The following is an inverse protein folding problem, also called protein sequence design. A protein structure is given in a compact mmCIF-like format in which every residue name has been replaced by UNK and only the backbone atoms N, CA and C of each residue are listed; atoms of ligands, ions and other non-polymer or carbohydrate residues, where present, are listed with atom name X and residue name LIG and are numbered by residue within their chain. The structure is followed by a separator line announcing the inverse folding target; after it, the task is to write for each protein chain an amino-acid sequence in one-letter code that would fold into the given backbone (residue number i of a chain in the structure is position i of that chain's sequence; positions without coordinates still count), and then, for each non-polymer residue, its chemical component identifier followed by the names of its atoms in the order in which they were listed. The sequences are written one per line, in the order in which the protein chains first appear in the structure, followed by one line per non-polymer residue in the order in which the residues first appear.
data_IF_612845975948
#
_entry.id   IF_612845975948
#
_cell.length_a   1.000
_cell.length_b   1.000
_cell.length_c   1.000
_cell.angle_alpha   90.00
_cell.angle_beta   90.00
_cell.angle_gamma   90.00
#
_symmetry.space_group_name_H-M   'P 1'
#
loop_
_entity.id
_entity.type
_entity.pdbx_description
1 polymer ?
#
# COMPACT_ATOMS: atom_id res chain seq x y z
N UNK A 1 -51.82 -91.56 1.04
CA UNK A 1 -50.92 -90.43 1.29
C UNK A 1 -50.14 -89.32 0.55
N UNK A 2 -50.26 -88.41 0.32
CA UNK A 2 -49.88 -88.02 -0.88
C UNK A 2 -48.61 -86.67 -0.18
N UNK A 3 -47.61 -87.09 -0.58
CA UNK A 3 -46.57 -86.56 -0.56
C UNK A 3 -46.37 -85.28 -1.50
N UNK A 4 -46.64 -83.87 -1.35
CA UNK A 4 -46.58 -82.80 -2.50
C UNK A 4 -45.37 -82.26 -2.33
N UNK A 5 -44.38 -82.45 -3.33
CA UNK A 5 -42.91 -81.95 -3.51
C UNK A 5 -43.19 -80.77 -3.77
N UNK A 6 -42.39 -79.37 -3.62
CA UNK A 6 -42.93 -77.47 -3.47
C UNK A 6 -41.28 -78.05 -4.07
N UNK A 7 -40.90 -77.47 -5.70
CA UNK A 7 -39.74 -76.71 -5.46
C UNK A 7 -39.93 -75.28 -5.52
N UNK A 8 -38.68 -74.92 -4.84
CA UNK A 8 -38.12 -73.66 -4.90
C UNK A 8 -37.36 -72.89 -5.73
N UNK A 9 -37.31 -72.50 -6.77
CA UNK A 9 -36.84 -71.77 -7.38
C UNK A 9 -36.43 -70.57 -7.08
N UNK A 10 -34.96 -70.50 -6.87
CA UNK A 10 -33.98 -69.32 -6.42
C UNK A 10 -33.65 -68.24 -7.42
N UNK A 11 -34.95 -66.98 -7.69
CA UNK A 11 -34.37 -66.18 -8.65
C UNK A 11 -33.12 -65.18 -7.92
N UNK A 12 -31.96 -65.48 -8.77
CA UNK A 12 -30.93 -64.30 -8.19
C UNK A 12 -31.39 -63.04 -9.13
N UNK A 13 -31.39 -61.91 -8.64
CA UNK A 13 -31.70 -60.55 -9.47
C UNK A 13 -30.10 -60.07 -8.87
N UNK A 14 -29.24 -60.23 -10.11
CA UNK A 14 -28.35 -59.11 -10.30
C UNK A 14 -28.53 -58.20 -10.24
N UNK A 15 -28.15 -56.88 -8.73
CA UNK A 15 -28.24 -55.66 -8.85
C UNK A 15 -27.23 -55.58 -9.36
N UNK A 16 -26.97 -54.19 -10.51
CA UNK A 16 -26.22 -53.38 -11.05
C UNK A 16 -26.07 -51.84 -10.29
N UNK A 17 -25.14 -52.14 -9.25
CA UNK A 17 -25.13 -50.72 -9.02
C UNK A 17 -24.11 -49.44 -9.71
N UNK A 18 -24.77 -48.81 -10.12
CA UNK A 18 -24.07 -47.81 -10.82
C UNK A 18 -23.48 -46.60 -9.78
N UNK A 19 -22.13 -47.09 -9.49
CA UNK A 19 -21.55 -46.27 -9.00
C UNK A 19 -21.39 -44.65 -9.52
N UNK A 20 -22.25 -43.73 -9.57
CA UNK A 20 -21.99 -42.49 -10.26
C UNK A 20 -20.57 -41.70 -9.25
N UNK A 21 -19.36 -41.86 -9.73
CA UNK A 21 -18.77 -40.84 -9.34
C UNK A 21 -18.47 -39.59 -9.97
N UNK A 22 -19.25 -38.78 -9.00
CA UNK A 22 -18.73 -37.28 -8.41
C UNK A 22 -17.90 -37.11 -9.08
N UNK A 23 -17.00 -36.50 -9.82
CA UNK A 23 -16.17 -35.90 -9.93
C UNK A 23 -16.18 -34.46 -9.39
N UNK A 24 -15.30 -33.86 -7.73
CA UNK A 24 -15.56 -33.02 -7.48
C UNK A 24 -14.34 -32.22 -7.74
N UNK A 25 -14.50 -31.06 -9.14
CA UNK A 25 -13.91 -29.86 -9.09
C UNK A 25 -13.44 -28.79 -8.44
N UNK A 26 -12.05 -29.27 -8.16
CA UNK A 26 -11.87 -27.71 -7.02
C UNK A 26 -11.34 -26.82 -7.96
N UNK A 27 -12.12 -25.53 -8.25
CA UNK A 27 -12.09 -24.46 -8.93
C UNK A 27 -11.31 -23.67 -8.22
N UNK A 28 -9.86 -23.88 -8.26
CA UNK A 28 -8.95 -22.80 -7.03
C UNK A 28 -9.02 -21.36 -7.91
N UNK A 29 -9.60 -19.82 -7.20
CA UNK A 29 -9.83 -18.96 -7.64
C UNK A 29 -8.29 -18.90 -8.48
N UNK A 30 -8.18 -17.82 -9.70
CA UNK A 30 -6.37 -17.43 -10.03
C UNK A 30 -5.93 -16.89 -8.67
N UNK A 31 -4.87 -17.31 -8.52
CA UNK A 31 -3.59 -16.89 -7.34
C UNK A 31 -3.36 -15.16 -8.14
N UNK A 32 -3.56 -14.74 -6.57
CA UNK A 32 -3.19 -13.03 -6.61
C UNK A 32 -2.02 -12.76 -7.22
N UNK A 33 -1.93 -11.71 -8.26
CA UNK A 33 -1.14 -11.25 -8.89
C UNK A 33 -0.08 -11.10 -7.65
N UNK A 34 1.22 -11.37 -7.53
CA UNK A 34 2.25 -11.46 -6.86
C UNK A 34 2.78 -9.87 -6.91
N UNK A 35 3.42 -9.91 -5.48
CA UNK A 35 3.56 -7.89 -5.69
C UNK A 35 4.71 -7.37 -6.86
N UNK A 36 4.32 -6.54 -7.72
CA UNK A 36 5.10 -6.00 -8.45
C UNK A 36 6.00 -6.00 -7.71
N UNK A 37 7.30 -6.00 -7.82
CA UNK A 37 8.94 -6.08 -7.22
C UNK A 37 9.05 -4.57 -8.28
N UNK A 38 8.99 -3.15 -7.20
CA UNK A 38 9.17 -2.40 -7.66
C UNK A 38 10.78 -1.32 -8.39
N UNK A 39 11.63 -2.68 -8.52
CA UNK A 39 12.98 -2.31 -9.18
C UNK A 39 14.00 -1.65 -8.36
N UNK A 40 14.92 -1.26 -9.03
CA UNK A 40 16.17 -0.16 -8.00
C UNK A 40 15.41 1.18 -8.16
N UNK A 41 16.02 1.83 -7.00
CA UNK A 41 16.02 3.35 -7.44
C UNK A 41 16.17 4.17 -8.78
N UNK A 42 15.41 4.91 -9.12
CA UNK A 42 15.75 5.59 -10.50
C UNK A 42 16.41 7.30 -9.96
N UNK A 43 15.55 7.29 -8.81
CA UNK A 43 15.31 8.53 -7.87
C UNK A 43 15.47 8.72 -6.80
N UNK A 44 16.17 9.24 -6.23
CA UNK A 44 16.63 9.36 -4.31
C UNK A 44 16.53 10.45 -3.90
N UNK A 45 15.13 10.78 -3.14
CA UNK A 45 15.02 12.41 -2.62
C UNK A 45 15.05 11.95 -0.92
N UNK A 46 15.90 12.78 -0.40
CA UNK A 46 16.33 12.84 1.55
C UNK A 46 14.98 13.97 1.61
N UNK A 47 14.12 13.76 2.30
CA UNK A 47 13.71 14.82 3.34
C UNK A 47 13.50 14.94 4.75
N UNK A 48 13.90 16.37 4.93
CA UNK A 48 13.98 16.49 6.15
C UNK A 48 12.91 17.11 6.81
N UNK A 49 11.85 16.77 8.02
CA UNK A 49 10.79 17.07 8.32
C UNK A 49 11.29 17.75 10.03
N UNK A 50 10.53 19.03 10.36
CA UNK A 50 11.04 19.81 11.44
C UNK A 50 9.82 20.77 11.88
N UNK A 51 10.70 21.46 12.80
CA UNK A 51 9.97 22.48 13.08
C UNK A 51 10.25 24.09 12.48
N UNK A 52 9.25 24.84 12.12
CA UNK A 52 9.47 26.70 11.55
C UNK A 52 9.16 27.54 12.95
N UNK A 53 9.55 28.73 12.41
CA UNK A 53 8.85 29.51 13.41
C UNK A 53 7.70 29.62 13.56
N UNK A 54 6.63 29.13 12.40
CA UNK A 54 5.28 29.50 12.26
C UNK A 54 4.77 28.29 12.80
N UNK A 55 5.28 26.70 12.72
CA UNK A 55 4.49 25.69 12.40
C UNK A 55 5.82 24.80 12.24
N UNK A 56 5.63 24.17 10.74
CA UNK A 56 6.35 22.33 10.96
C UNK A 56 6.35 22.94 9.32
N UNK A 57 7.45 21.83 8.66
CA UNK A 57 7.76 22.33 7.10
C UNK A 57 8.44 21.25 7.29
N UNK A 58 9.52 20.98 5.85
CA UNK A 58 9.97 19.94 5.02
C UNK A 58 11.18 20.94 4.39
N UNK A 59 12.47 20.22 4.26
CA UNK A 59 13.59 20.78 3.44
C UNK A 59 14.16 19.43 2.50
N UNK A 60 14.83 19.59 1.34
CA UNK A 60 15.43 18.87 0.83
C UNK A 60 16.92 18.27 1.54
N UNK A 61 17.50 17.63 2.06
CA UNK A 61 18.64 17.70 2.88
C UNK A 61 19.81 18.07 1.90
N UNK A 62 20.55 19.03 2.75
CA UNK A 62 21.65 19.69 1.36
C UNK A 62 21.11 20.85 0.78
N UNK A 63 19.66 20.67 0.81
CA UNK A 63 19.66 22.77 0.50
C UNK A 63 18.59 22.91 1.86
N UNK A 64 18.97 24.15 2.27
CA UNK A 64 18.69 25.17 3.20
C UNK A 64 17.66 24.81 4.12
N UNK A 65 16.69 25.68 4.71
CA UNK A 65 16.47 26.00 5.35
C UNK A 65 14.79 25.14 5.51
N UNK A 66 14.24 24.77 6.73
CA UNK A 66 13.17 23.77 6.77
C UNK A 66 11.70 25.07 6.14
N UNK A 67 10.93 24.58 5.17
CA UNK A 67 10.13 25.75 4.55
C UNK A 67 8.62 25.00 4.89
N UNK A 68 7.99 26.32 5.14
CA UNK A 68 6.14 26.04 5.11
C UNK A 68 5.50 26.93 4.29
N UNK A 69 4.84 26.18 3.57
CA UNK A 69 4.95 24.96 2.62
C UNK A 69 5.70 24.57 2.23
N UNK A 70 6.73 23.31 2.50
CA UNK A 70 8.00 22.84 1.75
C UNK A 70 8.03 22.56 0.40
N UNK A 71 8.89 22.43 -0.32
CA UNK A 71 9.54 22.39 -1.40
C UNK A 71 9.13 21.77 -2.84
N UNK A 72 8.79 21.89 -3.54
CA UNK A 72 7.95 21.33 -4.73
C UNK A 72 8.73 20.40 -5.43
N UNK A 73 8.64 18.59 -5.06
CA UNK A 73 9.02 17.93 -5.73
C UNK A 73 8.94 17.41 -6.95
N UNK A 74 9.76 16.96 -7.79
CA UNK A 74 9.40 16.67 -9.19
C UNK A 74 10.06 15.37 -10.11
N UNK A 75 9.40 14.91 -10.42
CA UNK A 75 9.71 13.19 -10.47
C UNK A 75 8.76 12.94 -11.81
N UNK A 76 9.04 11.99 -12.65
CA UNK A 76 8.41 11.45 -13.82
C UNK A 76 7.42 10.24 -13.80
N UNK A 77 6.25 10.16 -14.32
CA UNK A 77 5.39 8.76 -14.62
C UNK A 77 6.54 7.76 -14.83
N UNK A 78 6.39 6.13 -14.31
CA UNK A 78 7.18 4.99 -14.08
C UNK A 78 8.65 5.30 -13.51
N UNK A 79 9.51 6.93 -12.49
CA UNK A 79 10.16 6.71 -11.95
C UNK A 79 10.39 5.42 -10.69
N UNK A 80 11.29 4.86 -10.52
CA UNK A 80 10.84 4.35 -9.08
C UNK A 80 11.55 5.10 -8.13
N UNK A 81 10.93 5.75 -7.31
CA UNK A 81 11.13 6.85 -7.12
C UNK A 81 11.30 6.28 -5.00
N UNK A 82 12.77 6.42 -4.24
CA UNK A 82 12.74 6.27 -3.42
C UNK A 82 12.82 7.59 -2.70
N UNK A 83 12.11 7.46 -0.90
CA UNK A 83 11.58 8.74 -0.32
C UNK A 83 12.70 8.46 1.00
N UNK A 84 14.19 9.07 1.44
CA UNK A 84 13.90 9.12 2.78
C UNK A 84 13.95 10.08 3.35
N UNK A 85 13.12 9.81 4.62
CA UNK A 85 12.65 10.80 5.76
C UNK A 85 12.92 11.26 6.93
N UNK A 86 13.97 11.97 7.29
CA UNK A 86 14.33 12.20 8.42
C UNK A 86 14.04 13.27 9.09
N UNK A 87 13.37 12.66 10.66
CA UNK A 87 12.67 13.32 11.29
C UNK A 87 14.00 14.54 12.37
N UNK A 88 13.98 16.00 12.15
CA UNK A 88 14.82 16.41 12.38
C UNK A 88 13.98 17.89 13.73
N UNK A 89 12.69 17.82 13.82
CA UNK A 89 11.79 18.51 14.93
C UNK A 89 12.00 17.77 16.16
N UNK A 90 11.44 18.34 16.72
CA UNK A 90 11.33 18.05 18.45
C UNK A 90 10.10 16.94 18.66
N UNK A 91 9.07 16.88 17.73
CA UNK A 91 7.97 15.94 17.63
C UNK A 91 8.06 15.48 16.66
N UNK A 92 7.26 14.17 16.64
CA UNK A 92 6.98 13.30 15.90
C UNK A 92 6.46 14.17 14.38
N UNK A 93 6.83 13.11 13.41
CA UNK A 93 6.06 13.26 11.88
C UNK A 93 6.03 12.35 11.16
N UNK A 94 5.38 12.32 10.02
CA UNK A 94 4.96 11.68 8.57
C UNK A 94 5.12 12.07 7.69
N UNK A 95 5.83 11.23 6.56
CA UNK A 95 5.45 12.25 5.03
C UNK A 95 4.85 10.94 4.54
N UNK A 96 3.96 11.55 3.68
CA UNK A 96 2.84 10.81 3.26
C UNK A 96 2.52 11.52 1.48
N UNK A 97 2.51 10.93 0.94
CA UNK A 97 1.98 11.15 -0.88
C UNK A 97 0.30 11.45 -0.79
N UNK A 98 -0.50 12.45 -1.08
CA UNK A 98 -1.77 12.90 -0.81
C UNK A 98 -2.37 13.65 -2.03
N UNK A 99 -3.39 12.58 -1.69
CA UNK A 99 -4.46 13.09 -3.72
C UNK A 99 -5.07 14.68 -3.12
N UNK A 100 -4.59 15.05 -1.78
CA UNK A 100 -5.26 16.22 -1.19
C UNK A 100 -4.20 17.12 -0.14
N UNK A 101 -4.82 18.45 -0.01
CA UNK A 101 -4.21 19.46 1.20
C UNK A 101 -4.50 18.92 2.26
N UNK A 102 -5.39 18.04 2.81
CA UNK A 102 -5.82 17.21 3.82
C UNK A 102 -5.20 15.72 4.49
N UNK A 103 -5.27 15.82 5.89
CA UNK A 103 -4.85 14.78 6.47
C UNK A 103 -5.23 13.52 6.74
N UNK A 104 -6.93 13.22 6.06
CA UNK A 104 -7.50 12.26 5.49
C UNK A 104 -7.78 12.02 4.17
N UNK A 105 -6.68 12.89 3.92
CA UNK A 105 -6.98 12.67 2.17
C UNK A 105 -6.10 10.97 1.83
N UNK A 106 -6.58 10.25 0.62
CA UNK A 106 -6.66 9.15 0.00
C UNK A 106 -4.59 9.52 -0.22
N UNK A 107 -4.48 8.35 0.65
CA UNK A 107 -2.87 7.77 0.42
C UNK A 107 -2.66 7.78 -1.56
N UNK A 108 -1.66 8.49 -2.19
CA UNK A 108 -1.26 7.99 -3.34
C UNK A 108 -0.18 7.13 -3.83
N UNK A 109 -0.33 6.42 -4.45
CA UNK A 109 0.81 5.47 -4.96
C UNK A 109 1.40 4.23 -3.65
N UNK A 110 0.39 4.17 -3.00
CA UNK A 110 1.12 3.42 -1.39
C UNK A 110 2.19 3.84 -0.95
N UNK A 111 2.63 5.25 -0.80
CA UNK A 111 3.66 6.38 -0.79
C UNK A 111 3.41 6.58 1.01
N UNK A 112 3.74 6.22 2.14
CA UNK A 112 3.54 6.77 3.40
C UNK A 112 4.75 6.48 4.18
N UNK A 113 5.47 7.06 4.92
CA UNK A 113 6.35 7.07 5.77
C UNK A 113 6.12 7.44 7.25
N UNK A 114 5.49 6.07 7.79
CA UNK A 114 4.78 6.99 9.56
C UNK A 114 3.35 6.72 9.10
N UNK A 115 2.62 6.70 10.10
CA UNK A 115 0.92 7.01 10.12
C UNK A 115 0.93 8.14 11.64
N UNK A 116 -0.22 8.55 11.40
CA UNK A 116 -0.83 9.27 12.23
C UNK A 116 -0.86 8.57 14.09
N UNK A 117 -0.97 7.09 13.68
CA UNK A 117 -0.75 6.41 14.93
C UNK A 117 0.51 6.17 15.61
N UNK A 118 1.73 5.82 14.35
CA UNK A 118 3.15 5.78 14.22
C UNK A 118 3.90 6.36 13.39
N UNK A 119 3.77 7.50 14.16
CA UNK A 119 4.18 8.45 13.50
C UNK A 119 6.05 8.34 13.85
N UNK A 120 6.94 9.16 13.12
CA UNK A 120 8.36 8.95 12.94
C UNK A 120 9.04 9.91 14.06
N UNK A 121 9.53 9.18 15.19
CA UNK A 121 10.03 9.75 16.03
C UNK A 121 11.16 10.79 15.73
N UNK A 122 11.32 11.90 16.38
CA UNK A 122 12.33 12.77 17.03
C UNK A 122 13.64 12.32 16.66
N UNK A 123 14.70 12.43 15.57
CA UNK A 123 16.13 11.80 15.60
C UNK A 123 16.18 10.60 15.18
N UNK A 124 14.52 9.79 14.33
CA UNK A 124 14.34 9.00 13.18
C UNK A 124 14.55 8.93 12.19
N UNK A 125 14.50 7.96 11.13
CA UNK A 125 14.60 7.81 10.13
C UNK A 125 13.24 6.67 9.39
N UNK A 126 12.52 7.21 8.39
CA UNK A 126 12.29 6.40 7.30
C UNK A 126 12.65 6.04 6.16
N UNK A 127 11.85 5.41 5.35
CA UNK A 127 12.08 5.34 3.97
C UNK A 127 10.89 4.64 3.39
N UNK A 128 10.63 4.63 1.74
CA UNK A 128 9.41 4.30 0.95
C UNK A 128 9.87 4.28 -0.26
N UNK A 129 9.44 3.62 -1.19
CA UNK A 129 10.36 3.40 -2.43
C UNK A 129 8.23 3.34 -2.77
N UNK A 130 8.34 3.91 -4.14
CA UNK A 130 6.81 3.77 -4.85
C UNK A 130 7.04 4.25 -6.56
N UNK A 131 6.37 3.94 -7.19
CA UNK A 131 6.01 4.23 -8.72
C UNK A 131 5.16 5.22 -8.52
N UNK A 132 5.07 6.22 -9.62
CA UNK A 132 4.18 6.99 -9.91
C UNK A 132 3.42 6.57 -11.76
N UNK A 133 2.08 6.41 -11.40
CA UNK A 133 1.45 5.47 -12.47
C UNK A 133 0.93 6.84 -13.34
N UNK A 134 0.46 7.72 -12.94
CA UNK A 134 -0.16 9.42 -13.78
C UNK A 134 0.15 10.32 -13.67
N UNK A 135 0.71 10.94 -14.65
CA UNK A 135 1.18 12.68 -14.49
C UNK A 135 0.02 13.17 -13.56
N UNK A 136 0.48 14.37 -13.23
CA UNK A 136 -0.40 15.25 -12.39
C UNK A 136 0.34 16.23 -11.16
N UNK A 137 -0.49 16.68 -10.80
CA UNK A 137 0.42 18.06 -9.19
C UNK A 137 -0.68 16.99 -8.18
N UNK A 138 0.24 17.09 -7.14
CA UNK A 138 -0.36 15.60 -5.98
C UNK A 138 0.28 16.59 -4.84
N UNK A 139 0.62 16.12 -3.51
CA UNK A 139 0.46 17.04 -2.44
C UNK A 139 1.27 15.91 -1.68
N UNK A 140 2.60 16.16 -0.93
CA UNK A 140 2.72 15.32 0.51
C UNK A 140 3.16 16.41 1.31
N UNK A 141 2.81 15.65 2.35
CA UNK A 141 2.54 16.14 3.76
C UNK A 141 2.59 15.00 5.06
N UNK A 142 2.73 15.83 6.35
CA UNK A 142 2.73 15.05 7.80
C UNK A 142 1.02 14.80 7.78
N UNK A 143 0.82 13.46 8.07
CA UNK A 143 -0.58 13.53 8.60
C UNK A 143 -1.03 13.08 10.08
N UNK A 144 0.06 14.07 10.95
CA UNK A 144 -0.02 14.00 12.50
C UNK A 144 -1.42 15.04 12.52
N UNK A 145 -2.77 14.67 13.09
CA UNK A 145 -3.24 15.70 13.71
C UNK A 145 -3.03 17.37 13.75
N UNK A 146 -3.31 18.02 12.77
CA UNK A 146 -3.59 19.69 12.55
C UNK A 146 -1.69 19.98 11.44
N UNK A 147 -1.12 18.94 11.69
CA UNK A 147 0.72 19.48 10.94
C UNK A 147 0.09 20.05 9.41
N UNK A 148 -0.71 19.47 8.74
CA UNK A 148 -1.09 20.10 7.29
C UNK A 148 -1.50 21.48 7.77
N UNK A 149 -2.29 21.72 8.49
CA UNK A 149 -2.78 22.93 8.69
C UNK A 149 -1.60 24.12 9.57
N UNK A 150 -0.79 23.74 9.85
CA UNK A 150 0.52 24.32 10.08
C UNK A 150 1.51 24.25 9.65
N UNK A 151 1.34 24.20 8.23
CA UNK A 151 2.22 24.56 7.20
C UNK A 151 3.01 23.45 6.86
N UNK A 152 2.83 21.99 7.09
CA UNK A 152 3.87 20.50 7.03
C UNK A 152 3.47 19.79 5.59
N UNK A 153 3.34 20.66 4.69
CA UNK A 153 2.75 20.19 3.18
C UNK A 153 3.85 20.59 1.95
N UNK A 154 3.95 19.93 1.01
CA UNK A 154 4.47 20.68 -0.11
C UNK A 154 3.66 19.48 -1.56
N UNK A 155 4.23 20.04 -2.19
CA UNK A 155 3.77 19.66 -4.18
C UNK A 155 4.45 18.53 -4.74
N UNK A 156 4.25 17.62 -5.11
CA UNK A 156 4.97 16.52 -5.38
C UNK A 156 4.33 17.09 -7.17
N UNK A 157 4.60 17.01 -8.22
CA UNK A 157 5.11 17.24 -9.28
C UNK A 157 5.39 15.99 -10.31
N UNK A 158 4.60 15.37 -10.83
CA UNK A 158 4.31 14.16 -11.53
C UNK A 158 4.83 14.55 -13.26
N UNK A 159 5.80 14.39 -13.85
CA UNK A 159 5.34 15.15 -15.15
C UNK A 159 5.39 13.90 -15.77
N UNK A 160 5.14 13.75 -17.30
CA UNK A 160 4.93 12.92 -18.05
C UNK A 160 5.64 11.67 -18.64
#
# INVERSE_FOLDING_TARGET
VNTLKIASGLALTAGLALIAAVALVLVFPPAAPAPETLGEPTVTITIVGGDTKEGFGFAIKGFEEIESPGPELRVRVGDVVKIVFENNGGIPHTFTILGDKREDAPVLFGASIGTASKPIQPGKTGSIVFKPNRAGVFYYGCVVPNHINLGMWGILRVEP
#
